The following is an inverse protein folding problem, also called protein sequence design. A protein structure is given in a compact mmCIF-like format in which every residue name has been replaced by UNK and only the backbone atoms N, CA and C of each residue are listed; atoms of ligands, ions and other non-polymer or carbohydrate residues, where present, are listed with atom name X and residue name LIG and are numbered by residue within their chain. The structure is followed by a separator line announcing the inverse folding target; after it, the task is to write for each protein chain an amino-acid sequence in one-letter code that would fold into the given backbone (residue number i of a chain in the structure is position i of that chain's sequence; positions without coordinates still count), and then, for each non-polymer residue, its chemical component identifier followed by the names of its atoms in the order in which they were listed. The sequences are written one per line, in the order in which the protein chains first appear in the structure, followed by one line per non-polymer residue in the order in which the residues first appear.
data_IF_947452520489
#
_entry.id   IF_947452520489
#
_cell.length_a   1.000
_cell.length_b   1.000
_cell.length_c   1.000
_cell.angle_alpha   90.00
_cell.angle_beta   90.00
_cell.angle_gamma   90.00
#
_symmetry.space_group_name_H-M   'P 1'
#
loop_
_entity.id
_entity.type
_entity.pdbx_description
1 polymer ?
#
# COMPACT_ATOMS: atom_id res chain seq x y z
N UNK A 1 -10.23 -20.20 -7.49
CA UNK A 1 -10.04 -19.75 -5.83
C UNK A 1 -9.17 -19.14 -5.37
N UNK A 2 -8.71 -17.99 -4.83
CA UNK A 2 -7.78 -17.14 -4.57
C UNK A 2 -7.19 -18.22 -2.81
N UNK A 3 -5.91 -18.38 -3.14
CA UNK A 3 -5.63 -19.61 -1.91
C UNK A 3 -5.14 -18.38 -0.80
N UNK A 4 -5.04 -18.88 0.21
CA UNK A 4 -5.22 -18.54 1.54
C UNK A 4 -3.72 -17.38 1.38
N UNK A 5 -2.86 -17.52 1.04
CA UNK A 5 -1.46 -17.12 1.20
C UNK A 5 -1.54 -15.90 -0.29
N UNK A 6 -2.45 -16.11 -0.60
CA UNK A 6 -2.73 -15.15 -2.45
C UNK A 6 -3.56 -13.61 -1.50
N UNK A 7 -4.44 -14.13 -0.64
CA UNK A 7 -5.49 -13.37 0.22
C UNK A 7 -4.38 -12.80 1.14
N UNK A 8 -3.73 -13.26 1.98
CA UNK A 8 -2.53 -12.67 2.63
C UNK A 8 -1.68 -11.68 1.75
N UNK A 9 -1.25 -12.17 0.41
CA UNK A 9 -0.44 -10.90 -0.13
C UNK A 9 -1.28 -9.76 -0.63
N UNK A 10 -2.06 -9.66 -0.71
CA UNK A 10 -3.22 -8.84 -1.25
C UNK A 10 -3.46 -8.01 0.10
N UNK A 11 -3.85 -8.31 0.96
CA UNK A 11 -4.19 -7.36 2.29
C UNK A 11 -2.65 -6.72 2.72
N UNK A 12 -1.68 -7.88 2.57
CA UNK A 12 0.04 -6.94 2.67
C UNK A 12 -0.09 -5.92 1.76
N UNK A 13 -0.06 -6.02 0.24
CA UNK A 13 0.10 -4.91 -0.64
C UNK A 13 -0.86 -3.37 -0.47
N UNK A 14 -2.43 -4.25 -0.32
CA UNK A 14 -3.85 -3.21 0.28
C UNK A 14 -3.16 -2.48 1.34
N UNK A 15 -2.31 -2.68 2.32
CA UNK A 15 -1.87 -1.75 3.36
C UNK A 15 -0.90 -0.93 3.09
N UNK A 16 0.41 -1.44 2.07
CA UNK A 16 1.24 -0.49 1.48
C UNK A 16 0.65 0.60 1.09
N UNK A 17 1.14 1.57 1.58
CA UNK A 17 1.17 2.94 0.92
C UNK A 17 1.71 2.99 -0.59
N UNK A 18 2.32 2.33 -0.72
CA UNK A 18 2.94 2.18 -2.05
C UNK A 18 2.48 1.40 -2.96
N UNK A 19 1.89 0.57 -2.96
CA UNK A 19 1.43 -0.26 -4.13
C UNK A 19 0.17 0.21 -4.54
N UNK A 20 -0.25 1.17 -6.09
CA UNK A 20 -1.20 0.90 -6.68
C UNK A 20 -2.51 -0.03 -6.88
N UNK A 21 -3.57 0.14 -6.83
CA UNK A 21 -4.18 -0.59 -7.24
C UNK A 21 -4.13 -1.81 -8.74
N UNK A 22 -3.76 -0.36 -9.66
CA UNK A 22 -3.57 -1.11 -10.77
C UNK A 22 -2.39 -2.46 -10.44
N UNK A 23 -1.49 -2.67 -9.81
CA UNK A 23 -0.33 -3.41 -9.37
C UNK A 23 -1.06 -4.94 -9.02
N UNK A 24 -2.03 -4.41 -8.18
CA UNK A 24 -3.02 -5.69 -7.45
C UNK A 24 -3.86 -6.08 -8.69
N UNK A 25 -4.41 -5.11 -9.33
CA UNK A 25 -5.05 -5.74 -10.10
C UNK A 25 -4.14 -6.66 -11.72
N UNK A 26 -2.58 -5.68 -11.66
CA UNK A 26 -2.26 -6.65 -12.90
C UNK A 26 -1.64 -7.61 -12.75
N UNK A 27 -1.33 -8.37 -10.96
CA UNK A 27 -1.25 -9.49 -10.43
C UNK A 27 -1.56 -10.65 -10.29
N UNK A 28 -3.19 -9.80 -9.49
CA UNK A 28 -3.81 -11.06 -9.14
C UNK A 28 -5.30 -10.63 -9.98
N UNK A 29 -5.60 -9.77 -10.57
CA UNK A 29 -6.84 -9.82 -11.63
C UNK A 29 -8.14 -9.36 -10.61
N UNK A 30 -7.55 -8.23 -9.87
CA UNK A 30 -8.74 -7.62 -8.82
C UNK A 30 -8.42 -6.28 -8.90
N UNK A 31 -10.09 -5.83 -8.95
CA UNK A 31 -10.06 -4.39 -9.44
C UNK A 31 -10.48 -3.79 -8.01
N UNK A 32 -10.04 -2.48 -8.03
CA UNK A 32 -10.40 -1.66 -6.81
C UNK A 32 -11.26 -2.16 -5.89
N UNK A 33 -12.20 -2.46 -6.53
CA UNK A 33 -13.44 -2.61 -5.79
C UNK A 33 -13.43 -4.05 -5.10
N UNK A 34 -13.32 -4.94 -5.78
CA UNK A 34 -12.61 -6.33 -5.12
C UNK A 34 -11.72 -6.64 -4.28
N UNK A 35 -10.74 -5.65 -4.02
CA UNK A 35 -10.00 -5.40 -3.13
C UNK A 35 -9.93 -4.83 -1.93
N UNK A 36 -11.43 -4.04 -1.80
CA UNK A 36 -12.38 -3.46 -0.88
C UNK A 36 -13.13 -3.80 -0.65
N UNK A 37 -14.14 -4.85 -0.87
CA UNK A 37 -14.45 -6.06 -0.75
C UNK A 37 -13.70 -7.33 0.09
N UNK A 38 -12.61 -7.49 -0.53
CA UNK A 38 -11.60 -8.56 0.19
C UNK A 38 -11.40 -7.94 1.52
N UNK A 39 -10.97 -6.64 1.33
CA UNK A 39 -10.72 -5.99 3.20
C UNK A 39 -11.38 -5.85 3.89
N UNK A 40 -12.89 -6.18 3.77
CA UNK A 40 -14.14 -5.72 4.54
C UNK A 40 -14.27 -6.66 5.38
N UNK A 41 -14.46 -7.92 4.20
CA UNK A 41 -14.53 -9.59 4.94
C UNK A 41 -13.08 -10.17 5.33
N UNK A 42 -11.88 -10.03 5.38
CA UNK A 42 -11.12 -10.07 5.63
C UNK A 42 -10.56 -9.60 7.39
N UNK A 43 -10.59 -8.36 7.23
CA UNK A 43 -10.08 -6.95 8.72
C UNK A 43 -11.30 -6.76 9.03
N UNK A 44 -10.44 -7.12 10.62
CA UNK A 44 -11.94 -6.24 11.76
C UNK A 44 -12.20 -4.87 11.10
N UNK A 45 -13.63 -4.62 11.59
CA UNK A 45 -13.99 -3.73 11.15
C UNK A 45 -13.31 -1.90 11.33
N UNK A 46 -12.93 -2.00 12.92
CA UNK A 46 -11.99 -0.58 13.51
C UNK A 46 -10.37 -0.67 12.56
N UNK A 47 -9.61 -1.50 12.15
CA UNK A 47 -9.29 -1.88 10.89
C UNK A 47 -9.57 -1.30 9.56
N UNK A 48 -10.43 -1.69 9.23
CA UNK A 48 -11.00 -1.41 7.64
C UNK A 48 -11.44 0.17 7.51
N UNK A 49 -12.20 0.39 8.83
CA UNK A 49 -12.10 2.04 9.05
C UNK A 49 -10.77 3.18 8.93
N UNK A 50 -9.58 2.26 9.52
CA UNK A 50 -8.28 3.11 9.27
C UNK A 50 -7.90 2.79 8.08
N UNK A 51 -8.16 1.87 7.39
CA UNK A 51 -7.88 1.76 6.26
C UNK A 51 -8.04 2.59 5.47
N UNK A 52 -9.51 2.69 5.42
CA UNK A 52 -10.58 3.66 4.29
C UNK A 52 -10.16 4.87 4.63
N UNK A 53 -9.64 5.47 5.67
CA UNK A 53 -9.01 6.87 6.12
C UNK A 53 -7.63 7.16 5.66
N UNK A 54 -7.04 6.10 5.54
CA UNK A 54 -5.59 6.32 5.16
C UNK A 54 -5.33 6.75 3.52
N UNK A 55 -6.76 5.30 2.63
CA UNK A 55 -6.93 5.56 1.51
C UNK A 55 -7.16 6.81 0.93
N UNK A 56 -8.75 7.13 1.80
CA UNK A 56 -8.65 8.58 0.80
C UNK A 56 -7.95 9.67 0.63
N UNK A 57 -6.64 9.81 1.70
CA UNK A 57 -5.96 10.63 1.62
C UNK A 57 -4.83 10.35 0.76
N UNK A 58 -4.80 9.34 0.19
CA UNK A 58 -4.06 8.83 -0.92
C UNK A 58 -3.92 9.76 -2.18
N UNK A 59 -3.07 10.64 -2.29
CA UNK A 59 -2.22 11.47 -3.48
C UNK A 59 -1.71 10.27 -4.91
N UNK A 60 -1.11 9.60 -4.56
CA UNK A 60 -0.38 8.75 -5.04
C UNK A 60 -1.25 7.11 -5.70
N UNK A 61 -2.27 7.28 -5.38
CA UNK A 61 -3.78 5.82 -5.48
C UNK A 61 -3.46 5.23 -6.91
N UNK A 62 -3.32 6.09 -7.62
CA UNK A 62 -2.77 5.58 -9.19
C UNK A 62 -1.48 5.94 -9.57
N UNK A 63 -0.77 4.57 -10.59
CA UNK A 63 0.26 5.17 -10.81
C UNK A 63 0.51 6.64 -12.02
N UNK A 64 -0.28 7.18 -12.27
CA UNK A 64 -0.24 7.89 -13.36
C UNK A 64 -0.13 9.70 -12.03
N UNK A 65 -0.54 9.27 -10.97
CA UNK A 65 -0.15 10.18 -9.72
C UNK A 65 0.89 10.61 -9.29
N UNK A 66 2.07 9.76 -9.64
CA UNK A 66 3.53 8.98 -9.36
C UNK A 66 4.59 10.33 -9.79
N UNK A 67 4.56 11.20 -9.54
CA UNK A 67 5.90 11.99 -9.88
C UNK A 67 7.27 10.79 -10.02
N UNK A 68 8.24 11.39 -10.77
CA UNK A 68 9.29 10.96 -11.35
C UNK A 68 10.21 10.64 -10.20
N UNK A 69 10.19 11.14 -8.79
CA UNK A 69 10.97 11.75 -7.74
C UNK A 69 10.37 10.35 -6.79
N UNK A 70 9.32 9.32 -6.88
CA UNK A 70 9.06 8.18 -6.51
C UNK A 70 9.11 6.88 -6.69
N UNK A 71 10.40 6.91 -7.24
CA UNK A 71 11.07 5.67 -7.73
C UNK A 71 12.53 5.27 -6.31
N UNK A 72 12.73 6.53 -5.38
CA UNK A 72 13.80 5.80 -4.17
C UNK A 72 12.79 5.16 -3.43
N UNK A 73 13.53 3.54 -3.33
CA UNK A 73 13.27 2.92 -2.05
C UNK A 73 13.59 3.91 -1.04
N UNK A 74 14.01 4.82 -0.81
CA UNK A 74 15.05 5.38 0.13
C UNK A 74 14.34 6.92 0.54
N UNK A 75 14.11 7.14 1.88
CA UNK A 75 13.54 8.61 2.05
C UNK A 75 14.52 9.72 1.64
N UNK A 76 14.28 10.86 1.48
CA UNK A 76 15.43 12.33 0.82
C UNK A 76 16.65 12.35 2.15
N UNK A 77 16.36 11.86 3.04
CA UNK A 77 17.19 11.43 4.41
C UNK A 77 17.77 10.56 4.39
N UNK A 78 17.28 9.68 4.25
CA UNK A 78 18.34 8.07 4.59
C UNK A 78 19.80 8.77 3.80
N UNK A 79 21.16 8.76 4.41
CA UNK A 79 22.06 8.34 4.15
C UNK A 79 22.50 7.13 4.32
N UNK A 80 23.78 6.74 3.54
CA UNK A 80 24.04 5.11 3.75
C UNK A 80 24.82 4.65 5.06
N UNK A 81 25.26 5.96 5.59
CA UNK A 81 26.51 5.72 6.69
C UNK A 81 25.38 6.04 8.23
N UNK A 82 24.25 6.37 8.34
CA UNK A 82 23.83 6.88 9.30
C UNK A 82 22.92 5.59 10.17
N UNK A 83 22.65 4.55 9.86
CA UNK A 83 22.23 3.81 9.95
C UNK A 83 20.88 4.27 10.81
N UNK A 84 19.70 4.87 10.32
CA UNK A 84 18.79 6.03 10.52
C UNK A 84 19.00 6.28 12.12
N UNK A 85 20.16 6.86 13.02
CA UNK A 85 20.00 7.68 14.09
C UNK A 85 19.90 9.09 13.35
N UNK A 86 19.34 9.59 13.44
CA UNK A 86 18.21 10.31 13.13
C UNK A 86 18.41 11.83 14.33
N UNK A 87 20.03 12.61 14.15
CA UNK A 87 20.14 13.11 16.24
C UNK A 87 19.02 13.93 16.37
N UNK A 88 18.16 13.65 16.85
CA UNK A 88 16.48 14.80 16.92
C UNK A 88 17.79 16.23 16.69
N UNK A 89 16.71 17.12 16.10
CA UNK A 89 17.07 18.50 15.97
C UNK A 89 15.83 19.56 16.98
#
# INVERSE_FOLDING_TARGET
MLNEKEIDRIIEMAWEDRTPFEAIEFQFALTETEVIKLMRAHSKPSSFKMWRKRMKGRSTKHSSLRGANVVRFKCSMQKQITKNKISKR
#
